data_IF_258560560806
#
_entry.id   IF_258560560806
#
_cell.length_a   1.000
_cell.length_b   1.000
_cell.length_c   1.000
_cell.angle_alpha   90.00
_cell.angle_beta   90.00
_cell.angle_gamma   90.00
#
_symmetry.space_group_name_H-M   'P 1'
#
loop_
_entity.id
_entity.type
_entity.pdbx_description
1 polymer ?
#
# COMPACT_ATOMS: atom_id res chain seq x y z
N UNK A 1 -16.45 -33.08 12.39
CA UNK A 1 -14.96 -33.13 12.28
C UNK A 1 -14.72 -31.74 12.62
N UNK A 2 -14.34 -31.74 14.40
CA UNK A 2 -13.29 -30.36 14.78
C UNK A 2 -12.22 -30.00 14.42
N UNK A 3 -12.19 -28.91 13.57
CA UNK A 3 -11.18 -28.00 13.05
C UNK A 3 -10.31 -28.04 14.50
N UNK A 4 -9.33 -28.36 14.50
CA UNK A 4 -8.31 -27.89 15.82
C UNK A 4 -8.21 -26.36 16.10
N UNK A 5 -8.79 -25.77 17.12
CA UNK A 5 -8.82 -24.63 17.33
C UNK A 5 -7.00 -24.26 17.55
N UNK A 6 -5.89 -25.13 17.60
CA UNK A 6 -4.98 -25.16 18.30
C UNK A 6 -4.29 -24.18 16.70
N UNK A 7 -5.06 -24.61 15.61
CA UNK A 7 -3.90 -23.85 14.70
C UNK A 7 -4.34 -21.52 15.22
N UNK A 8 -5.02 -21.62 15.51
CA UNK A 8 -5.61 -20.19 15.77
C UNK A 8 -5.22 -19.61 16.43
N UNK A 9 -4.46 -20.37 17.52
CA UNK A 9 -3.95 -19.85 19.32
C UNK A 9 -2.48 -19.09 19.21
N UNK A 10 -1.85 -19.83 18.32
CA UNK A 10 -0.52 -19.42 17.72
C UNK A 10 0.21 -18.26 16.81
N UNK A 11 -0.42 -17.42 16.45
CA UNK A 11 -0.61 -16.58 15.87
C UNK A 11 0.69 -16.23 15.49
N UNK A 12 1.64 -15.73 14.56
CA UNK A 12 2.84 -14.50 14.31
C UNK A 12 2.71 -13.83 14.64
N UNK A 13 3.04 -12.87 14.72
CA UNK A 13 3.40 -11.48 14.41
C UNK A 13 4.34 -10.52 13.93
N UNK A 14 4.25 -9.47 13.33
CA UNK A 14 5.83 -8.74 12.95
C UNK A 14 6.55 -8.50 13.99
N UNK A 15 5.31 -7.64 14.95
CA UNK A 15 6.26 -7.17 16.25
C UNK A 15 5.57 -7.97 17.27
N UNK A 16 4.38 -7.69 17.62
CA UNK A 16 3.56 -8.25 18.65
C UNK A 16 1.93 -7.66 18.70
N UNK A 17 0.95 -8.76 18.85
CA UNK A 17 -0.76 -8.64 18.78
C UNK A 17 -0.64 -7.26 18.92
N UNK A 18 -0.24 -6.56 20.15
CA UNK A 18 -1.06 -4.94 20.12
C UNK A 18 -0.10 -4.20 18.86
N UNK A 19 1.04 -4.21 18.89
CA UNK A 19 2.02 -3.30 18.42
C UNK A 19 1.18 -3.78 16.90
N UNK A 20 1.23 -4.90 16.46
CA UNK A 20 0.77 -4.70 15.12
C UNK A 20 -1.00 -4.66 15.14
N UNK A 21 -1.73 -4.73 15.86
CA UNK A 21 -2.93 -3.93 16.18
C UNK A 21 -2.98 -2.50 15.84
N UNK A 22 -1.79 -1.77 16.28
CA UNK A 22 -1.82 0.13 16.43
C UNK A 22 -1.07 0.28 15.23
N UNK A 23 -0.40 -0.39 14.77
CA UNK A 23 0.47 -0.44 13.65
C UNK A 23 0.33 -1.02 11.90
N UNK A 24 -0.29 -1.66 12.13
CA UNK A 24 -0.67 -2.68 10.87
C UNK A 24 -2.32 -2.43 10.77
N UNK A 25 -2.68 -3.02 11.56
CA UNK A 25 -4.46 -3.41 11.01
C UNK A 25 -5.40 -2.37 11.53
N UNK A 26 -5.29 -1.74 12.65
CA UNK A 26 -5.75 -0.45 13.48
C UNK A 26 -5.42 0.66 12.95
N UNK A 27 -4.40 0.98 11.98
CA UNK A 27 -3.68 2.79 11.88
C UNK A 27 -4.59 2.78 10.83
N UNK A 28 -4.63 2.18 9.46
CA UNK A 28 -5.80 2.79 9.01
C UNK A 28 -7.15 3.04 9.52
N UNK A 29 -7.88 2.52 10.23
CA UNK A 29 -9.19 3.41 11.06
C UNK A 29 -8.62 4.40 11.98
N UNK A 30 -7.24 4.15 12.78
CA UNK A 30 -7.19 5.45 13.43
C UNK A 30 -6.76 6.68 12.70
N UNK A 31 -6.40 6.57 11.35
CA UNK A 31 -6.05 7.73 10.89
C UNK A 31 -7.29 7.70 10.32
N UNK A 32 -8.76 7.70 9.96
CA UNK A 32 -9.70 8.13 9.13
C UNK A 32 -10.57 8.68 10.46
N UNK A 33 -10.48 8.20 11.61
CA UNK A 33 -11.16 8.57 12.84
C UNK A 33 -10.88 9.51 13.39
N UNK A 34 -9.43 10.11 13.38
CA UNK A 34 -9.02 11.12 13.87
C UNK A 34 -8.86 12.84 12.83
N UNK A 35 -8.68 11.88 11.68
CA UNK A 35 -8.88 12.72 10.41
C UNK A 35 -9.97 13.15 9.89
N UNK A 36 -11.37 13.03 9.80
CA UNK A 36 -12.50 12.92 9.46
C UNK A 36 -13.36 14.09 10.46
N UNK A 37 -13.09 14.62 12.03
CA UNK A 37 -13.51 15.14 12.83
C UNK A 37 -12.80 16.74 12.77
N UNK A 38 -11.27 16.37 11.97
CA UNK A 38 -10.31 17.53 11.74
C UNK A 38 -11.34 18.54 10.93
N UNK A 39 -12.00 17.90 9.98
CA UNK A 39 -13.24 19.18 8.90
C UNK A 39 -13.94 19.74 9.52
N UNK A 40 -14.50 19.61 10.88
CA UNK A 40 -15.38 20.40 11.65
C UNK A 40 -14.43 21.87 12.19
N UNK A 41 -13.09 21.83 11.58
CA UNK A 41 -12.03 22.97 11.76
C UNK A 41 -11.16 23.45 10.51
N UNK A 42 -10.83 22.35 10.01
CA UNK A 42 -10.01 23.01 8.85
C UNK A 42 -10.57 21.58 7.73
N UNK A 43 -10.56 22.43 6.42
CA UNK A 43 -10.02 22.31 4.99
C UNK A 43 -9.56 20.79 4.91
N UNK A 44 -10.38 20.27 4.09
CA UNK A 44 -9.59 18.33 3.42
C UNK A 44 -8.21 18.96 2.93
N UNK A 45 -8.06 20.34 1.84
CA UNK A 45 -6.86 20.67 1.30
C UNK A 45 -5.78 20.74 2.63
N UNK A 46 -6.37 21.32 3.81
CA UNK A 46 -5.34 21.75 4.38
C UNK A 46 -5.13 20.48 5.40
N UNK A 47 -5.87 19.71 5.92
CA UNK A 47 -5.30 18.69 6.16
C UNK A 47 -4.34 17.64 5.65
N UNK A 48 -5.06 17.65 4.63
CA UNK A 48 -4.20 17.04 3.80
C UNK A 48 -2.71 17.67 3.43
N UNK A 49 -2.49 18.64 3.22
CA UNK A 49 -1.06 19.31 3.06
C UNK A 49 -0.17 18.60 4.25
N UNK A 50 -0.81 19.32 5.49
CA UNK A 50 -0.06 18.81 6.51
C UNK A 50 0.36 17.66 6.71
N UNK A 51 -0.76 16.49 6.49
CA UNK A 51 -0.57 15.32 6.96
C UNK A 51 0.85 14.83 5.71
N UNK A 52 0.41 14.93 4.32
CA UNK A 52 1.96 14.45 3.46
C UNK A 52 2.83 15.27 3.47
N UNK A 53 3.41 16.19 3.97
CA UNK A 53 4.17 17.33 4.45
C UNK A 53 4.81 16.40 5.14
N UNK A 54 3.99 16.21 6.48
CA UNK A 54 5.18 15.21 7.48
C UNK A 54 5.72 13.81 7.13
N UNK A 55 4.30 13.23 6.79
CA UNK A 55 4.06 11.57 6.76
C UNK A 55 4.94 11.29 4.83
N UNK A 56 3.65 11.79 4.25
CA UNK A 56 3.98 11.57 2.93
C UNK A 56 6.11 12.03 2.59
N UNK A 57 6.42 12.95 2.99
CA UNK A 57 8.05 13.57 2.70
C UNK A 57 8.99 13.02 3.31
N UNK A 58 8.37 12.60 5.13
CA UNK A 58 8.81 12.08 6.22
C UNK A 58 9.32 10.29 6.00
N UNK A 59 9.00 9.38 4.81
CA UNK A 59 8.47 8.24 5.05
C UNK A 59 9.65 7.94 3.62
N UNK A 60 10.29 8.74 3.16
CA UNK A 60 11.42 8.85 2.07
C UNK A 60 12.58 8.79 2.77
N UNK A 61 12.91 9.19 3.73
CA UNK A 61 14.15 9.67 4.58
C UNK A 61 14.65 8.29 4.86
N UNK A 62 14.09 7.41 5.87
CA UNK A 62 14.41 6.14 6.43
C UNK A 62 14.76 5.41 4.69
N UNK A 63 14.34 5.29 3.80
CA UNK A 63 14.74 4.54 2.41
C UNK A 63 16.21 5.53 1.68
N UNK A 64 16.19 6.59 2.16
CA UNK A 64 17.46 7.24 2.08
C UNK A 64 18.60 6.79 2.74
N UNK A 65 18.47 6.60 4.09
CA UNK A 65 19.60 6.15 5.14
C UNK A 65 20.21 4.93 4.86
N UNK A 66 18.93 3.88 4.25
CA UNK A 66 19.33 2.70 3.64
C UNK A 66 19.94 2.48 2.42
N UNK A 67 19.49 3.63 1.83
CA UNK A 67 20.23 3.29 0.20
C UNK A 67 21.64 3.93 0.63
N UNK A 68 21.52 4.63 1.53
CA UNK A 68 23.70 5.53 1.25
C UNK A 68 24.33 5.10 2.44
N UNK A 69 23.62 4.74 3.80
CA UNK A 69 24.40 4.41 4.85
C UNK A 69 24.11 3.24 5.00
N UNK A 70 23.80 2.12 4.31
CA UNK A 70 24.22 0.42 4.25
C UNK A 70 25.49 0.22 3.51
N UNK A 71 26.70 0.33 3.70
CA UNK A 71 27.89 0.03 2.66
C UNK A 71 27.78 -1.41 2.36
N UNK A 72 26.80 -2.46 2.31
CA UNK A 72 27.23 -3.56 1.40
C UNK A 72 25.80 -3.76 0.45
N UNK A 73 24.77 -2.94 0.97
CA UNK A 73 23.75 -2.10 -0.19
C UNK A 73 24.08 -1.55 -1.06
N UNK A 74 25.01 -0.09 -0.61
CA UNK A 74 25.40 1.04 -1.40
C UNK A 74 26.67 0.27 -2.68
N UNK A 75 28.09 -0.77 -1.84
CA UNK A 75 28.38 -1.23 -2.90
C UNK A 75 27.67 -1.97 -4.02
N UNK A 76 26.77 -3.07 -3.54
CA UNK A 76 25.98 -3.39 -4.25
C UNK A 76 25.02 -3.06 -5.66
N UNK A 77 24.71 -1.68 -4.76
CA UNK A 77 23.70 -1.34 -6.43
C UNK A 77 24.44 0.19 -6.49
N UNK A 78 25.72 0.73 -6.67
CA UNK A 78 25.92 1.92 -6.47
C UNK A 78 25.63 2.73 -7.49
N UNK A 79 25.59 2.18 -8.70
CA UNK A 79 25.08 2.39 -10.14
C UNK A 79 23.99 3.42 -10.06
N UNK A 80 23.17 2.42 -9.55
CA UNK A 80 21.68 2.24 -9.09
C UNK A 80 21.79 4.01 -8.60
N UNK A 81 22.09 4.14 -7.37
CA UNK A 81 22.19 4.28 -6.24
C UNK A 81 22.10 6.01 -6.83
N UNK A 82 23.36 6.08 -7.44
CA UNK A 82 24.34 7.61 -8.10
C UNK A 82 23.59 7.88 -9.34
N UNK A 83 22.78 7.14 -10.31
CA UNK A 83 22.86 7.62 -11.38
C UNK A 83 20.67 7.99 -11.60
N UNK A 84 20.12 6.96 -10.70
CA UNK A 84 18.57 6.94 -10.60
C UNK A 84 18.52 8.63 -10.09
N UNK A 85 18.60 9.09 -9.42
CA UNK A 85 18.12 10.14 -8.66
C UNK A 85 18.15 11.05 -9.72
N UNK A 86 19.76 11.38 -10.98
CA UNK A 86 20.04 12.53 -11.40
C UNK A 86 19.09 12.39 -12.77
N UNK A 87 18.93 10.60 -13.13
CA UNK A 87 17.78 10.94 -14.19
C UNK A 87 16.42 11.03 -13.95
N UNK A 88 16.11 10.81 -12.85
CA UNK A 88 14.90 11.46 -12.08
C UNK A 88 14.69 12.67 -12.03
N UNK A 89 15.58 13.28 -11.46
CA UNK A 89 15.48 14.73 -11.59
C UNK A 89 15.98 15.68 -13.09
N UNK A 90 15.92 14.57 -14.49
CA UNK A 90 15.79 15.39 -15.54
C UNK A 90 14.79 15.13 -15.98
N UNK A 91 14.36 13.97 -16.13
CA UNK A 91 12.98 13.72 -16.75
C UNK A 91 11.91 14.29 -15.63
N UNK A 92 12.03 14.73 -14.53
CA UNK A 92 10.84 15.28 -13.93
C UNK A 92 10.70 16.59 -14.49
N UNK A 93 12.26 17.11 -14.11
CA UNK A 93 12.14 18.74 -15.06
C UNK A 93 11.90 19.04 -15.97
N UNK A 94 12.39 17.97 -16.91
CA UNK A 94 12.20 18.04 -18.38
C UNK A 94 10.51 18.00 -18.76
N UNK A 95 10.02 16.84 -18.15
CA UNK A 95 8.45 17.12 -17.78
C UNK A 95 7.57 17.95 -17.51
N UNK A 96 8.19 19.30 -16.33
CA UNK A 96 7.79 20.22 -15.73
C UNK A 96 7.52 21.28 -16.35
N UNK A 97 9.03 21.30 -17.12
CA UNK A 97 9.21 22.72 -17.72
C UNK A 97 8.53 22.82 -19.30
N UNK A 98 8.74 21.55 -19.88
CA UNK A 98 7.67 21.36 -21.35
C UNK A 98 6.53 20.82 -21.33
N UNK A 99 5.53 20.79 -19.66
CA UNK A 99 4.61 20.59 -20.04
C UNK A 99 4.05 19.01 -20.79
N UNK A 100 5.20 18.19 -20.18
CA UNK A 100 4.71 16.85 -20.72
C UNK A 100 3.77 16.32 -19.75
N UNK A 101 2.68 16.07 -20.00
CA UNK A 101 1.43 15.21 -19.09
C UNK A 101 1.70 13.85 -18.82
N UNK A 102 2.35 13.39 -19.71
CA UNK A 102 2.41 11.57 -19.54
C UNK A 102 3.49 11.38 -18.59
N UNK A 103 4.67 12.04 -17.65
CA UNK A 103 4.81 11.73 -16.40
C UNK A 103 3.80 11.23 -15.46
N UNK A 104 2.66 12.73 -15.40
CA UNK A 104 1.30 12.38 -14.17
C UNK A 104 0.69 11.25 -14.08
N UNK A 105 0.35 10.85 -15.94
CA UNK A 105 -0.25 8.82 -15.88
C UNK A 105 0.94 7.42 -15.19
N UNK A 106 2.15 8.00 -15.67
CA UNK A 106 3.34 7.20 -14.93
C UNK A 106 3.57 7.49 -13.62
N UNK A 107 3.44 8.54 -13.09
CA UNK A 107 3.53 8.43 -11.70
C UNK A 107 2.34 7.92 -11.06
N UNK A 108 1.32 7.97 -11.67
CA UNK A 108 -0.37 7.49 -11.17
C UNK A 108 -0.31 5.88 -11.20
N UNK A 109 0.41 5.25 -12.39
CA UNK A 109 0.17 4.20 -12.24
C UNK A 109 1.43 3.48 -11.21
N UNK A 110 2.67 4.30 -11.22
CA UNK A 110 3.57 3.76 -10.26
C UNK A 110 2.94 3.94 -8.79
N UNK A 111 2.30 4.75 -8.77
CA UNK A 111 1.78 4.64 -7.12
C UNK A 111 0.92 3.61 -6.84
N UNK A 112 0.06 3.84 -7.42
CA UNK A 112 -1.15 2.50 -7.28
C UNK A 112 -0.41 1.41 -6.95
N UNK A 113 0.50 0.91 -7.95
CA UNK A 113 1.62 -0.28 -7.98
C UNK A 113 2.25 -0.19 -6.48
N UNK A 114 2.80 1.09 -6.47
CA UNK A 114 3.78 1.37 -5.40
C UNK A 114 3.11 0.56 -3.99
N UNK A 115 1.48 1.01 -3.80
CA UNK A 115 1.05 1.07 -2.40
C UNK A 115 0.28 -0.12 -2.50
N UNK A 116 -0.11 -0.83 -3.67
CA UNK A 116 -0.34 -2.43 -3.56
C UNK A 116 0.24 -3.52 -3.36
N UNK A 117 1.80 -3.38 -3.41
CA UNK A 117 2.97 -3.52 -3.49
C UNK A 117 3.06 -3.92 -2.06
N UNK A 118 3.31 -2.45 -1.21
CA UNK A 118 3.52 -2.38 0.05
C UNK A 118 2.69 -3.65 0.59
N UNK A 119 1.38 -3.34 0.45
CA UNK A 119 0.36 -3.39 1.25
C UNK A 119 0.39 -5.40 1.56
N UNK A 120 0.48 -5.78 -0.36
CA UNK A 120 1.06 -7.09 -0.65
C UNK A 120 1.93 -7.75 0.13
N UNK A 121 3.34 -6.68 0.40
CA UNK A 121 4.38 -7.11 1.03
C UNK A 121 4.29 -7.70 2.48
N UNK A 122 3.49 -6.42 3.08
CA UNK A 122 2.93 -6.78 4.65
C UNK A 122 2.75 -7.89 4.59
N UNK A 123 1.04 -8.18 3.99
CA UNK A 123 0.52 -9.75 3.51
C UNK A 123 1.68 -10.75 3.48
N UNK A 124 2.99 -10.85 3.19
CA UNK A 124 3.74 -11.92 2.95
C UNK A 124 4.86 -12.48 4.24
N UNK A 125 4.77 -11.09 4.66
CA UNK A 125 5.75 -10.89 6.18
C UNK A 125 4.76 -11.42 7.15
N UNK A 126 3.58 -11.42 7.29
CA UNK A 126 2.65 -12.05 8.02
C UNK A 126 2.58 -14.06 7.96
N UNK A 127 2.54 -13.94 6.35
CA UNK A 127 2.51 -15.52 6.22
C UNK A 127 4.26 -16.13 6.86
N UNK A 128 5.38 -15.55 6.19
CA UNK A 128 6.63 -15.82 6.45
C UNK A 128 6.42 -16.10 7.94
N UNK A 129 5.98 -15.39 8.34
CA UNK A 129 6.00 -15.33 10.11
C UNK A 129 5.30 -16.68 10.75
N UNK A 130 4.33 -16.65 10.20
CA UNK A 130 2.98 -18.15 10.26
C UNK A 130 3.92 -19.58 9.57
N UNK A 131 4.97 -19.23 8.45
CA UNK A 131 5.16 -20.68 7.69
C UNK A 131 4.21 -21.19 7.58
N UNK A 132 3.74 -20.46 6.10
CA UNK A 132 3.06 -20.32 5.18
C UNK A 132 3.81 -19.66 3.70
N UNK A 133 4.28 -20.98 3.30
CA UNK A 133 4.65 -20.40 1.79
C UNK A 133 4.60 -21.19 0.50
N UNK A 134 2.73 -21.57 0.65
CA UNK A 134 1.99 -21.19 -0.28
C UNK A 134 2.18 -20.17 -1.52
N UNK A 135 2.60 -21.54 -3.22
CA UNK A 135 2.50 -20.29 -4.25
C UNK A 135 1.27 -19.78 -4.27
N UNK A 136 0.03 -21.03 -4.17
CA UNK A 136 -1.30 -20.09 -4.73
C UNK A 136 -2.06 -19.33 -3.55
N UNK A 137 -1.70 -19.53 -2.15
CA UNK A 137 -1.98 -18.36 -1.48
C UNK A 137 -1.34 -16.37 -1.53
N UNK A 138 -0.27 -16.92 -2.03
CA UNK A 138 0.65 -15.62 -2.69
C UNK A 138 -0.18 -14.87 -3.55
N UNK A 139 -0.15 -15.88 -5.11
CA UNK A 139 -0.99 -15.64 -5.97
C UNK A 139 -2.54 -14.98 -5.60
N UNK A 140 -3.09 -15.75 -4.68
CA UNK A 140 -4.51 -15.14 -4.48
C UNK A 140 -4.51 -13.74 -3.39
N UNK A 141 -3.47 -13.59 -2.43
CA UNK A 141 -3.69 -12.26 -1.85
C UNK A 141 -2.83 -11.40 -2.81
N UNK A 142 -2.23 -11.30 -3.96
CA UNK A 142 -1.60 -10.63 -4.83
C UNK A 142 -2.87 -10.35 -6.00
N UNK A 143 -3.80 -11.50 -6.49
CA UNK A 143 -4.59 -11.09 -7.07
C UNK A 143 -5.61 -9.93 -6.38
N UNK A 144 -5.92 -10.41 -5.45
CA UNK A 144 -7.12 -9.82 -4.23
C UNK A 144 -6.74 -8.13 -3.81
N UNK A 145 -5.11 -8.61 -3.67
CA UNK A 145 -5.02 -6.76 -3.55
C UNK A 145 -4.94 -5.87 -4.66
N UNK A 146 -4.45 -6.65 -5.80
CA UNK A 146 -4.33 -5.80 -7.22
C UNK A 146 -6.06 -5.50 -7.47
N UNK A 147 -7.04 -6.49 -7.66
CA UNK A 147 -8.12 -6.01 -8.24
C UNK A 147 -9.18 -5.03 -6.72
N UNK A 148 -8.66 -5.41 -5.89
CA UNK A 148 -9.14 -4.27 -4.94
C UNK A 148 -8.55 -3.17 -4.91
N UNK A 149 -7.64 -2.62 -5.33
CA UNK A 149 -6.74 -1.00 -5.78
C UNK A 149 -7.36 -0.88 -7.03
N UNK A 150 -7.42 -1.60 -8.25
CA UNK A 150 -7.75 -1.21 -9.21
C UNK A 150 -9.45 -0.72 -9.10
N UNK A 151 -10.15 -1.87 -8.73
CA UNK A 151 -11.72 -1.69 -8.42
C UNK A 151 -11.57 -0.23 -8.08
N UNK A 152 -11.21 0.27 -7.02
CA UNK A 152 -11.59 1.35 -6.10
C UNK A 152 -11.20 2.98 -6.98
N UNK A 153 -10.13 2.29 -7.46
CA UNK A 153 -9.37 3.49 -8.65
C UNK A 153 -10.53 3.81 -9.26
N UNK A 154 -10.81 2.86 -10.19
CA UNK A 154 -12.32 2.22 -11.06
C UNK A 154 -13.40 3.36 -10.90
N UNK A 155 -13.95 3.15 -9.54
CA UNK A 155 -15.45 3.34 -9.16
C UNK A 155 -15.34 4.60 -8.39
N UNK A 156 -13.99 5.07 -7.44
CA UNK A 156 -14.07 6.24 -7.24
C UNK A 156 -14.47 7.64 -8.27
N UNK A 157 -14.99 8.41 -7.84
CA UNK A 157 -15.53 9.32 -9.04
C UNK A 157 -14.45 10.53 -9.37
N UNK A 158 -13.94 11.15 -8.70
CA UNK A 158 -12.93 11.69 -8.66
C UNK A 158 -11.89 11.47 -9.03
N UNK A 159 -11.31 10.23 -8.62
CA UNK A 159 -10.00 9.72 -8.79
C UNK A 159 -10.14 9.10 -10.72
N UNK A 160 -11.11 8.49 -11.15
CA UNK A 160 -11.60 8.05 -12.17
C UNK A 160 -11.53 9.30 -13.20
N UNK A 161 -12.20 10.58 -12.92
CA UNK A 161 -12.19 11.87 -13.62
C UNK A 161 -10.58 12.64 -13.87
N UNK A 162 -9.93 12.66 -12.47
CA UNK A 162 -8.35 12.67 -12.77
C UNK A 162 -7.98 11.90 -14.07
N UNK A 163 -7.84 10.67 -13.80
CA UNK A 163 -7.31 9.86 -14.73
C UNK A 163 -7.75 10.24 -16.38
N UNK A 164 -9.27 10.48 -16.73
CA UNK A 164 -9.27 10.95 -17.76
C UNK A 164 -9.24 12.22 -18.05
N UNK A 165 -9.12 13.03 -17.60
CA UNK A 165 -8.47 14.70 -17.31
C UNK A 165 -7.31 14.55 -18.33
N UNK A 166 -6.13 13.60 -17.31
CA UNK A 166 -5.30 13.76 -17.65
C UNK A 166 -4.52 12.55 -18.95
N UNK A 167 -5.41 11.99 -19.09
CA UNK A 167 -5.23 11.55 -20.75
C UNK A 167 -5.85 11.82 -21.94
N UNK A 168 -6.67 13.16 -21.58
CA UNK A 168 -6.70 14.21 -22.76
C UNK A 168 -5.59 15.13 -23.18
N UNK A 169 -5.44 15.71 -21.78
CA UNK A 169 -4.11 16.36 -22.06
C UNK A 169 -2.45 15.47 -22.91
N UNK A 170 -2.52 14.19 -22.56
CA UNK A 170 -2.13 13.69 -23.67
C UNK A 170 -2.43 13.03 -24.92
N UNK A 171 -3.28 13.33 -25.35
CA UNK A 171 -3.97 12.66 -26.60
C UNK A 171 -4.78 11.47 -26.66
N UNK A 172 -4.80 11.31 -25.22
CA UNK A 172 -5.50 9.61 -25.76
C UNK A 172 -6.99 10.23 -25.32
N UNK A 173 -8.07 9.87 -26.45
CA UNK A 173 -9.65 9.96 -26.10
C UNK A 173 -10.23 9.38 -24.67
N UNK A 174 -11.20 10.44 -24.53
CA UNK A 174 -12.57 9.87 -23.65
C UNK A 174 -12.99 8.24 -23.86
N UNK A 175 -12.86 7.76 -22.72
CA UNK A 175 -13.93 6.49 -23.10
C UNK A 175 -15.66 6.50 -22.94
N UNK A 176 -16.24 5.95 -24.10
CA UNK A 176 -17.71 6.28 -24.20
C UNK A 176 -18.07 6.06 -22.88
N UNK A 177 -19.59 6.37 -22.75
CA UNK A 177 -20.07 6.13 -21.55
C UNK A 177 -20.31 4.11 -21.41
N UNK A 178 -21.16 3.84 -22.78
CA UNK A 178 -20.87 2.39 -23.08
C UNK A 178 -19.70 1.56 -22.36
N UNK A 179 -18.57 1.83 -22.67
CA UNK A 179 -17.03 1.56 -22.49
C UNK A 179 -16.88 1.82 -20.65
N UNK A 180 -17.04 2.79 -20.58
CA UNK A 180 -16.93 3.16 -19.29
C UNK A 180 -17.55 2.46 -17.84
N UNK A 181 -18.81 1.86 -18.89
CA UNK A 181 -20.26 1.07 -18.12
C UNK A 181 -19.54 -0.61 -18.11
N UNK A 182 -19.48 -0.87 -19.57
CA UNK A 182 -18.53 -2.48 -19.92
C UNK A 182 -17.22 -2.69 -18.57
N UNK A 183 -16.15 -1.47 -18.76
CA UNK A 183 -15.17 -1.52 -17.64
C UNK A 183 -15.92 -1.54 -16.41
N UNK A 184 -16.33 -0.90 -15.99
CA UNK A 184 -16.64 -0.63 -14.23
C UNK A 184 -17.38 -2.30 -14.21
N UNK A 185 -18.31 -2.95 -14.91
CA UNK A 185 -18.91 -4.04 -14.90
C UNK A 185 -17.77 -5.09 -14.58
N UNK A 186 -17.01 -4.84 -15.82
CA UNK A 186 -15.94 -6.16 -16.01
C UNK A 186 -15.28 -6.56 -14.57
N UNK A 187 -14.74 -5.44 -13.89
CA UNK A 187 -13.79 -5.40 -13.49
C UNK A 187 -14.56 -5.74 -12.04
N UNK A 188 -15.61 -5.14 -11.40
CA UNK A 188 -16.60 -6.17 -10.43
C UNK A 188 -16.71 -7.23 -10.42
N UNK A 189 -17.09 -8.03 -11.74
CA UNK A 189 -17.33 -9.53 -12.02
C UNK A 189 -15.66 -10.14 -11.57
N UNK A 190 -14.98 -9.52 -12.13
CA UNK A 190 -13.45 -10.01 -11.93
C UNK A 190 -13.31 -10.15 -10.12
N UNK A 191 -12.86 -8.89 -9.54
CA UNK A 191 -13.21 -8.68 -8.30
C UNK A 191 -13.76 -9.78 -7.81
N UNK A 192 -14.99 -9.69 -7.68
CA UNK A 192 -16.04 -10.52 -6.85
C UNK A 192 -15.75 -12.13 -7.20
N UNK A 193 -14.90 -12.92 -8.27
CA UNK A 193 -15.00 -13.90 -8.60
C UNK A 193 -13.34 -14.47 -8.02
N UNK A 194 -12.30 -12.91 -7.90
CA UNK A 194 -10.76 -13.32 -7.32
C UNK A 194 -11.05 -13.37 -5.39
N UNK A 195 -11.85 -12.34 -5.31
CA UNK A 195 -12.33 -12.49 -3.90
C UNK A 195 -13.48 -13.94 -3.62
N UNK A 196 -14.25 -14.40 -4.17
CA UNK A 196 -14.65 -16.01 -4.25
C UNK A 196 -14.09 -16.86 -3.76
N UNK A 197 -13.00 -16.66 -5.01
CA UNK A 197 -11.95 -17.96 -4.98
C UNK A 197 -10.69 -17.70 -3.80
N UNK A 198 -10.32 -16.65 -3.38
CA UNK A 198 -9.43 -16.08 -2.30
C UNK A 198 -10.35 -16.71 -1.01
N UNK A 199 -11.77 -16.52 -0.51
CA UNK A 199 -12.50 -16.81 0.63
C UNK A 199 -12.39 -18.35 0.57
N UNK A 200 -12.79 -19.34 -0.58
CA UNK A 200 -13.08 -20.05 -0.93
C UNK A 200 -11.31 -21.23 -0.41
N UNK A 201 -10.25 -20.76 -0.95
CA UNK A 201 -9.03 -20.99 -0.32
C UNK A 201 -8.90 -20.78 0.71
N UNK A 202 -9.61 -20.26 1.50
CA UNK A 202 -9.35 -19.61 3.03
C UNK A 202 -10.38 -21.07 3.50
N UNK A 203 -11.70 -21.49 3.42
CA UNK A 203 -12.04 -22.05 3.66
C UNK A 203 -11.60 -23.80 3.50
N UNK A 204 -11.32 -23.79 2.54
CA UNK A 204 -10.12 -25.25 2.26
C UNK A 204 -9.30 -25.58 2.72
N UNK A 205 -8.67 -24.19 3.47
CA UNK A 205 -7.20 -24.48 4.26
C UNK A 205 -8.20 -24.64 5.95
N UNK A 206 -9.11 -24.19 6.32
CA UNK A 206 -9.33 -24.22 7.07
C UNK A 206 -10.05 -25.56 7.58
N UNK A 207 -10.65 -26.25 6.81
CA UNK A 207 -10.88 -27.54 6.94
C UNK A 207 -10.29 -28.65 6.50
N UNK A 208 -8.99 -28.30 5.88
CA UNK A 208 -8.01 -29.42 5.89
C UNK A 208 -6.69 -29.11 7.03
N UNK A 209 -7.19 -28.65 7.77
CA UNK A 209 -6.69 -28.27 9.22
C UNK A 209 -4.97 -27.51 8.36
N UNK A 210 -4.76 -26.89 7.28
CA UNK A 210 -3.82 -25.61 6.96
C UNK A 210 -3.63 -24.67 7.84
N UNK A 211 -2.82 -24.26 8.46
CA UNK A 211 -2.18 -22.93 9.10
C UNK A 211 -2.79 -21.70 8.17
N UNK A 212 -3.77 -20.57 8.75
CA UNK A 212 -4.31 -19.68 8.22
C UNK A 212 -3.53 -18.27 8.94
N UNK A 213 -3.10 -17.26 8.38
CA UNK A 213 -2.69 -16.12 8.76
C UNK A 213 -4.01 -15.24 9.27
N UNK A 214 -4.28 -15.12 10.68
CA UNK A 214 -5.26 -13.69 10.90
C UNK A 214 -4.88 -12.68 10.40
N UNK A 215 -3.73 -12.23 11.40
CA UNK A 215 -3.52 -10.68 11.15
C UNK A 215 -3.55 -10.32 9.15
N UNK A 216 -2.86 -11.34 8.96
CA UNK A 216 -2.90 -10.93 7.09
C UNK A 216 -4.13 -10.81 6.73
N UNK A 217 -5.38 -11.58 7.30
CA UNK A 217 -6.52 -11.39 6.62
C UNK A 217 -7.22 -10.01 7.49
N UNK A 218 -6.65 -9.67 8.82
CA UNK A 218 -7.35 -8.73 9.12
C UNK A 218 -6.77 -7.68 8.57
N UNK A 219 -5.08 -7.28 8.23
CA UNK A 219 -4.92 -5.93 7.79
C UNK A 219 -5.32 -5.77 6.22
N UNK A 220 -5.76 -7.09 5.23
CA UNK A 220 -6.29 -7.11 3.85
C UNK A 220 -7.78 -6.28 4.18
N UNK A 221 -8.81 -6.82 5.43
CA UNK A 221 -9.82 -6.46 5.57
C UNK A 221 -9.86 -4.68 5.89
N UNK A 222 -8.91 -4.37 7.23
CA UNK A 222 -9.24 -3.16 7.26
C UNK A 222 -8.47 -2.11 5.69
N UNK A 223 -7.43 -2.58 4.96
CA UNK A 223 -7.02 -1.93 3.95
C UNK A 223 -8.12 -1.71 2.78
N UNK A 224 -9.13 -2.55 2.69
CA UNK A 224 -9.77 -2.88 1.81
C UNK A 224 -11.40 -1.85 2.10
N UNK A 225 -11.50 -1.79 3.14
CA UNK A 225 -12.61 -1.09 3.71
C UNK A 225 -12.05 0.15 4.03
N UNK A 226 -11.05 0.93 4.15
CA UNK A 226 -10.39 2.09 3.97
C UNK A 226 -9.81 2.67 2.77
N UNK A 227 -10.14 1.97 2.03
CA UNK A 227 -9.84 2.52 -0.01
C UNK A 227 -10.97 2.45 -0.45
N UNK A 228 -12.36 1.84 0.17
CA UNK A 228 -13.38 1.83 -0.13
C UNK A 228 -14.32 3.25 0.30
N UNK A 229 -14.03 2.92 1.80
CA UNK A 229 -14.74 4.02 2.38
C UNK A 229 -14.23 5.43 2.20
N UNK A 230 -12.66 5.69 1.95
CA UNK A 230 -11.85 7.14 1.73
C UNK A 230 -12.23 7.32 0.21
N UNK A 231 -11.96 6.51 -0.64
CA UNK A 231 -12.14 7.05 -1.79
C UNK A 231 -13.31 6.78 -3.15
N UNK A 232 -14.47 6.69 -2.22
CA UNK A 232 -15.79 6.34 -3.14
C UNK A 232 -16.42 6.59 -1.88
N UNK A 233 -16.59 6.30 -0.61
CA UNK A 233 -17.87 6.38 0.17
C UNK A 233 -17.96 7.69 0.65
N UNK A 234 -16.98 8.69 1.14
CA UNK A 234 -17.50 9.76 1.77
C UNK A 234 -17.37 10.79 1.04
N UNK A 235 -17.32 10.85 -0.16
CA UNK A 235 -17.03 11.60 -1.49
C UNK A 235 -16.11 13.10 -1.06
N UNK A 236 -15.15 12.53 -0.70
CA UNK A 236 -14.01 13.80 -0.57
C UNK A 236 -12.69 12.45 -0.13
N UNK A 237 -12.02 12.56 -1.69
CA UNK A 237 -10.89 11.84 -2.28
C UNK A 237 -9.74 12.67 -1.28
N UNK A 238 -9.77 13.68 -1.68
CA UNK A 238 -8.57 14.57 -0.41
C UNK A 238 -8.28 14.09 0.70
N UNK A 239 -9.50 14.13 1.63
CA UNK A 239 -9.31 13.63 3.11
C UNK A 239 -9.04 12.07 2.90
N UNK A 240 -9.68 11.25 2.20
CA UNK A 240 -9.51 9.63 1.98
C UNK A 240 -8.12 9.36 1.67
N UNK A 241 -7.80 9.93 0.90
CA UNK A 241 -5.73 9.89 0.33
C UNK A 241 -5.02 10.02 1.45
N UNK A 242 -5.17 11.28 1.48
CA UNK A 242 -4.56 11.51 3.06
C UNK A 242 -4.60 10.97 4.07
N UNK A 243 -5.69 10.11 4.70
CA UNK A 243 -5.90 9.06 5.99
C UNK A 243 -5.54 8.07 5.17
N UNK A 244 -5.06 7.61 3.85
CA UNK A 244 -4.14 6.95 3.26
C UNK A 244 -3.18 6.38 3.54
N UNK A 245 -2.76 8.05 2.83
CA UNK A 245 -1.18 7.55 3.09
C UNK A 245 -0.40 7.87 3.60
N UNK A 246 -0.72 8.64 4.90
CA UNK A 246 -0.34 8.62 6.31
C UNK A 246 -0.18 7.19 6.91
N UNK A 247 -1.38 6.52 6.76
CA UNK A 247 -1.19 4.57 7.82
C UNK A 247 -0.43 3.90 6.89
N UNK A 248 -0.56 4.54 5.41
CA UNK A 248 0.75 3.45 4.64
C UNK A 248 2.14 3.96 4.72
N UNK A 249 2.33 5.20 5.44
CA UNK A 249 3.41 5.58 5.97
C UNK A 249 4.22 5.15 7.21
N UNK A 250 2.83 5.21 8.30
CA UNK A 250 2.94 4.62 9.60
C UNK A 250 3.46 2.99 9.36
N UNK A 251 2.94 2.28 8.46
CA UNK A 251 3.30 0.66 8.21
C UNK A 251 4.92 0.77 7.77
N UNK A 252 4.79 2.05 6.99
CA UNK A 252 6.64 1.50 6.54
C UNK A 252 7.60 1.89 7.69
N UNK A 253 7.35 2.90 8.25
CA UNK A 253 8.11 3.29 9.32
C UNK A 253 8.55 2.24 10.03
N UNK A 254 6.94 1.83 10.67
CA UNK A 254 7.38 0.22 11.37
C UNK A 254 7.85 -0.83 11.06
N UNK A 255 7.55 -1.04 9.52
CA UNK A 255 8.71 -1.97 8.59
C UNK A 255 9.93 -2.05 9.03
N UNK A 256 10.76 -0.71 8.93
CA UNK A 256 11.75 0.03 8.60
C UNK A 256 12.75 0.17 10.09
N UNK A 257 11.46 0.42 11.18
CA UNK A 257 12.05 0.75 12.42
C UNK A 257 12.58 -0.96 12.71
N UNK A 258 11.78 -1.94 12.60
CA UNK A 258 11.82 -3.33 13.24
C UNK A 258 13.17 -3.97 12.30
N UNK A 259 13.27 -3.80 10.67
CA UNK A 259 14.54 -4.06 10.21
C UNK A 259 15.77 -3.69 10.73
N UNK A 260 15.97 -2.16 10.72
CA UNK A 260 17.16 -1.73 11.58
C UNK A 260 17.30 -2.28 12.82
N UNK A 261 16.36 -2.32 13.49
CA UNK A 261 16.50 -2.91 15.22
C UNK A 261 17.14 -4.68 14.72
N UNK A 262 16.52 -5.42 13.38
CA UNK A 262 17.34 -6.52 13.57
C UNK A 262 18.69 -6.33 13.27
N UNK A 263 19.08 -5.52 12.33
CA UNK A 263 20.21 -4.92 11.94
C UNK A 263 21.25 -4.89 12.61
N UNK A 264 21.50 -4.37 14.12
CA UNK A 264 21.89 -3.74 15.09
C UNK A 264 22.04 -4.94 15.78
N UNK A 265 20.98 -5.21 16.58
CA UNK A 265 20.95 -6.98 17.13
C UNK A 265 22.05 -8.24 16.69
N UNK A 266 22.15 -8.29 15.16
CA UNK A 266 23.42 -8.97 14.32
C UNK A 266 24.19 -8.23 14.34
N UNK A 267 24.83 -7.25 14.89
CA UNK A 267 25.93 -6.74 15.30
C UNK A 267 26.98 -6.52 13.43
N UNK A 268 25.92 -6.05 12.40
CA UNK A 268 26.23 -5.93 11.19
C UNK A 268 26.96 -4.46 11.02
N UNK A 269 28.17 -4.63 9.98
CA UNK A 269 28.62 -3.19 9.86
C UNK A 269 27.89 -1.93 9.67
N UNK A 270 27.29 -1.26 10.32
CA UNK A 270 26.58 0.11 9.57
C UNK A 270 27.06 1.07 9.77
N UNK A 271 27.05 2.39 8.66
CA UNK A 271 27.83 3.38 9.06
C UNK A 271 27.26 4.06 10.40
N UNK A 272 27.98 5.41 10.50
CA UNK A 272 27.35 6.39 11.73
C UNK A 272 25.75 6.94 11.31
N UNK A 273 25.59 6.80 10.76
CA UNK A 273 24.16 7.13 9.75
C UNK A 273 23.31 6.44 10.28
N UNK A 274 23.13 5.07 10.43
CA UNK A 274 22.38 4.13 11.27
C UNK A 274 22.46 3.91 12.86
N UNK A 275 23.07 4.39 13.17
CA UNK A 275 23.86 4.33 14.49
C UNK A 275 23.35 5.48 15.70
N UNK A 276 22.67 6.42 15.40
CA UNK A 276 22.18 7.54 15.51
C UNK A 276 20.54 7.53 15.94
#
# INVERSE_FOLDING_TARGET
MTVAPAVYRDQKWIISPFGDLFFFIGTPLLCLVTMLPLRAVFDSQTIAFYALALFATGHHLPGFMRAYGDPELFSTFKEKFLVAPIVVLIVTALAQFNTLHGLFLMVLVWEIWHLFMQHYGIMRIYDAKNKIFSKLDARFDWLLTLCAFATVVIYSPEYFHRILDHNQRVGVPFLSAELTFLLKKVLFYVTMAVLAAYLANIVRRAVTGQKISLPKIAVMATTVFIIYYGWIHINDLVIGYAAFAVFHDIQYFAIVWIYNNNLVKRQERTTKLLRT
#
